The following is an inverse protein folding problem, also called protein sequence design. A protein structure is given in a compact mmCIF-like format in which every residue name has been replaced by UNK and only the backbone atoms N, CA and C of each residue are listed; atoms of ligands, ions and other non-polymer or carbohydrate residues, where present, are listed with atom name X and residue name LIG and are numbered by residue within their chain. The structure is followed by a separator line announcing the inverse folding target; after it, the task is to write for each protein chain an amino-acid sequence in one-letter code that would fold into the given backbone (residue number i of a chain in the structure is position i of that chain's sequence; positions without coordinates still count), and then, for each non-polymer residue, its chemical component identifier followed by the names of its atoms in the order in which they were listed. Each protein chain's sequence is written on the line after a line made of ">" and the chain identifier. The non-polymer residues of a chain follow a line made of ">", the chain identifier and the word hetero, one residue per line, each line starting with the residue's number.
data_IF_639325072063
#
_entry.id   IF_639325072063
#
_cell.length_a   1.000
_cell.length_b   1.000
_cell.length_c   1.000
_cell.angle_alpha   90.00
_cell.angle_beta   90.00
_cell.angle_gamma   90.00
#
_symmetry.space_group_name_H-M   'P 1'
#
loop_
_entity.id
_entity.type
_entity.pdbx_description
1 polymer ?
#
# COMPACT_ATOMS: atom_id res chain seq x y z
N UNK A 1 -20.65 0.14 -28.61
CA UNK A 1 -19.31 -0.01 -26.92
C UNK A 1 -19.02 -0.68 -27.40
N UNK A 2 -17.73 -0.73 -27.09
CA UNK A 2 -16.29 -1.44 -27.25
C UNK A 2 -16.25 -2.60 -26.13
N UNK A 3 -16.09 -3.79 -26.87
CA UNK A 3 -16.19 -5.15 -25.75
C UNK A 3 -15.53 -5.19 -24.96
N UNK A 4 -14.01 -4.55 -25.37
CA UNK A 4 -12.75 -4.63 -24.78
C UNK A 4 -13.00 -3.71 -23.50
N UNK A 5 -12.95 -2.40 -23.54
CA UNK A 5 -14.41 -1.54 -22.37
C UNK A 5 -15.06 -2.15 -21.31
N UNK A 6 -16.23 -2.91 -22.02
CA UNK A 6 -16.81 -3.45 -20.73
C UNK A 6 -16.02 -4.77 -20.11
N UNK A 7 -15.28 -5.70 -20.64
CA UNK A 7 -14.34 -6.44 -20.20
C UNK A 7 -14.00 -5.59 -18.99
N UNK A 8 -13.02 -4.73 -19.17
CA UNK A 8 -11.92 -4.08 -18.67
C UNK A 8 -12.28 -3.58 -17.11
N UNK A 9 -13.54 -3.09 -17.64
CA UNK A 9 -14.89 -2.31 -16.63
C UNK A 9 -15.41 -3.64 -15.68
N UNK A 10 -15.81 -4.49 -15.98
CA UNK A 10 -15.90 -5.50 -14.97
C UNK A 10 -15.38 -6.44 -14.50
N UNK A 11 -13.65 -6.28 -15.02
CA UNK A 11 -12.44 -7.31 -14.83
C UNK A 11 -11.83 -6.97 -13.54
N UNK A 12 -11.37 -5.31 -14.35
CA UNK A 12 -10.41 -4.58 -13.18
C UNK A 12 -10.97 -3.55 -12.44
N UNK A 13 -12.38 -3.03 -12.44
CA UNK A 13 -12.72 -1.63 -11.75
C UNK A 13 -12.89 -2.22 -10.37
N UNK A 14 -13.64 -3.52 -10.09
CA UNK A 14 -13.85 -3.93 -8.41
C UNK A 14 -12.63 -4.12 -7.85
N UNK A 15 -11.19 -3.59 -8.46
CA UNK A 15 -10.02 -3.83 -7.35
C UNK A 15 -9.14 -2.83 -7.83
N UNK A 16 -10.35 -1.40 -8.06
CA UNK A 16 -9.43 -0.03 -8.17
C UNK A 16 -9.09 0.58 -6.44
N UNK A 17 -10.08 -0.05 -5.80
CA UNK A 17 -9.69 0.46 -4.05
C UNK A 17 -8.60 -0.11 -3.57
N UNK A 18 -8.29 -1.69 -4.36
CA UNK A 18 -7.03 -2.43 -3.67
C UNK A 18 -5.61 -1.70 -4.40
N UNK A 19 -6.01 -1.24 -5.66
CA UNK A 19 -4.92 0.00 -6.37
C UNK A 19 -4.66 0.92 -5.47
N UNK A 20 -5.20 1.76 -5.23
CA UNK A 20 -5.14 2.44 -4.63
C UNK A 20 -4.74 2.70 -3.04
N UNK A 21 -5.29 1.84 -2.50
CA UNK A 21 -4.69 1.25 -1.16
C UNK A 21 -3.38 0.61 -1.10
N UNK A 22 -2.73 0.29 -1.83
CA UNK A 22 -1.54 -0.24 -2.35
C UNK A 22 -0.80 0.59 -2.48
N UNK A 23 -0.93 1.54 -3.48
CA UNK A 23 -0.24 2.25 -3.81
C UNK A 23 0.24 3.35 -2.63
N UNK A 24 -1.28 3.63 -1.64
CA UNK A 24 -1.25 4.73 -0.47
C UNK A 24 0.12 4.00 0.61
N UNK A 25 0.23 2.77 0.87
CA UNK A 25 0.84 1.88 1.47
C UNK A 25 2.59 2.02 0.87
N UNK A 26 2.57 2.06 -0.30
CA UNK A 26 4.08 2.25 -1.07
C UNK A 26 4.22 3.59 -0.79
N UNK A 27 3.58 4.51 -1.00
CA UNK A 27 4.25 6.15 -1.35
C UNK A 27 4.21 6.89 0.01
N UNK A 28 3.08 6.18 0.89
CA UNK A 28 3.11 7.35 2.18
C UNK A 28 2.42 8.50 1.94
N UNK A 29 1.94 8.82 0.69
CA UNK A 29 1.33 10.16 0.42
C UNK A 29 0.01 10.10 -0.30
N UNK A 30 -0.73 10.93 0.15
CA UNK A 30 -1.80 9.95 -0.98
C UNK A 30 -1.79 10.59 -2.45
N UNK A 31 -1.12 11.92 -2.31
CA UNK A 31 -1.28 12.59 -3.98
C UNK A 31 -0.39 11.89 -4.85
N UNK A 32 0.78 11.26 -4.55
CA UNK A 32 1.45 10.31 -4.76
C UNK A 32 0.93 8.94 -5.08
N UNK A 33 -0.32 8.61 -4.10
CA UNK A 33 -0.43 7.22 -4.36
C UNK A 33 -1.96 7.25 -5.71
N UNK A 34 -2.45 8.38 -5.77
CA UNK A 34 -3.26 8.82 -6.30
C UNK A 34 -2.77 9.04 -8.38
N UNK A 35 -1.35 9.50 -8.25
CA UNK A 35 -0.50 9.38 -9.61
C UNK A 35 -0.25 8.29 -9.45
N UNK A 36 0.53 7.60 -8.63
CA UNK A 36 0.64 5.90 -9.16
C UNK A 36 -0.54 5.07 -9.14
N UNK A 37 -1.81 5.32 -9.05
CA UNK A 37 -2.76 4.46 -9.06
C UNK A 37 -3.23 4.78 -10.11
N UNK A 38 -3.38 6.14 -10.82
CA UNK A 38 -4.28 6.69 -12.59
C UNK A 38 -2.67 5.87 -12.98
N UNK A 39 -1.68 6.34 -13.08
CA UNK A 39 -0.57 5.24 -14.07
C UNK A 39 -1.17 3.88 -13.97
N UNK A 40 -1.26 3.11 -12.95
CA UNK A 40 -1.53 1.66 -12.93
C UNK A 40 -2.81 1.63 -13.75
N UNK A 41 -3.63 2.50 -13.77
CA UNK A 41 -4.68 2.27 -14.01
C UNK A 41 -4.72 2.55 -15.69
N UNK A 42 -4.29 3.23 -16.40
CA UNK A 42 -3.75 3.41 -17.93
C UNK A 42 -3.21 2.21 -18.55
N UNK A 43 -1.74 2.09 -17.38
CA UNK A 43 -0.96 1.02 -18.12
C UNK A 43 -2.35 -0.44 -18.18
N UNK A 44 -2.83 -0.56 -16.93
CA UNK A 44 -3.31 -1.86 -17.10
C UNK A 44 -4.89 -1.97 -18.05
N UNK A 45 -4.87 -0.69 -18.22
CA UNK A 45 -6.11 -0.38 -19.77
C UNK A 45 -5.15 -1.07 -20.75
N UNK A 46 -4.13 -0.40 -21.28
CA UNK A 46 -3.33 -0.72 -22.23
C UNK A 46 -2.88 -2.05 -22.66
N UNK A 47 -2.39 -2.54 -21.29
CA UNK A 47 -2.30 -4.10 -21.37
C UNK A 47 -3.17 -4.98 -20.83
N UNK A 48 -4.49 -4.51 -20.93
CA UNK A 48 -5.13 -5.63 -20.66
C UNK A 48 -5.54 -6.65 -21.72
N UNK A 49 -5.40 -6.81 -23.16
CA UNK A 49 -5.95 -7.70 -23.87
C UNK A 49 -4.01 -9.00 -23.45
N UNK A 50 -2.91 -8.90 -22.87
CA UNK A 50 -1.98 -9.76 -22.50
C UNK A 50 -2.21 -10.01 -21.72
N UNK A 51 -3.68 -9.67 -20.11
CA UNK A 51 -3.77 -10.19 -19.61
C UNK A 51 -3.88 -11.70 -19.86
N UNK A 52 -2.75 -12.78 -19.01
CA UNK A 52 -2.88 -14.17 -18.71
C UNK A 52 -3.27 -14.73 -17.40
N UNK A 53 -4.08 -15.86 -17.31
CA UNK A 53 -4.60 -15.97 -15.85
C UNK A 53 -6.06 -15.01 -15.21
N UNK A 54 -6.39 -15.93 -14.71
CA UNK A 54 -7.87 -15.54 -13.74
C UNK A 54 -7.31 -14.46 -12.87
N UNK A 55 -6.07 -14.25 -12.41
CA UNK A 55 -5.80 -13.48 -10.87
C UNK A 55 -5.58 -11.78 -11.64
N UNK A 56 -6.85 -11.19 -12.17
CA UNK A 56 -7.03 -9.78 -12.15
C UNK A 56 -6.13 -8.79 -10.95
N UNK A 57 -5.89 -9.21 -9.91
CA UNK A 57 -6.34 -8.50 -8.79
C UNK A 57 -4.57 -8.42 -8.52
N UNK A 58 -4.30 -9.67 -8.33
CA UNK A 58 -2.64 -9.93 -8.72
C UNK A 58 -1.63 -8.99 -9.71
N UNK A 59 -2.56 -9.01 -10.97
CA UNK A 59 -1.74 -8.77 -12.29
C UNK A 59 -1.54 -6.73 -11.64
N UNK A 60 -3.35 -6.50 -11.44
CA UNK A 60 -2.92 -4.84 -11.50
C UNK A 60 -1.83 -4.68 -10.36
N UNK A 61 -1.97 -4.92 -9.12
CA UNK A 61 -1.13 -5.01 -7.96
C UNK A 61 0.03 -4.62 -8.09
N UNK A 62 0.49 -6.18 -9.23
CA UNK A 62 2.22 -5.74 -9.70
C UNK A 62 2.42 -4.56 -10.85
N UNK A 63 1.07 -4.13 -11.40
CA UNK A 63 1.31 -2.72 -12.58
C UNK A 63 1.63 -1.66 -11.09
N UNK A 64 0.87 -1.55 -10.11
CA UNK A 64 0.91 -0.55 -9.31
C UNK A 64 2.47 -0.30 -8.69
N UNK A 65 2.77 -1.74 -8.25
CA UNK A 65 4.21 -1.52 -7.58
C UNK A 65 5.25 -1.01 -8.65
N UNK A 66 5.16 -1.78 -10.01
CA UNK A 66 5.96 -0.86 -11.27
C UNK A 66 5.96 0.24 -11.40
N UNK A 67 4.78 0.87 -11.43
CA UNK A 67 4.62 2.24 -11.32
C UNK A 67 5.23 3.21 -10.21
N UNK A 68 5.13 2.62 -8.75
CA UNK A 68 5.88 3.17 -7.95
C UNK A 68 7.34 2.95 -8.07
N UNK A 69 7.98 2.35 -8.45
CA UNK A 69 9.47 1.84 -8.68
C UNK A 69 9.74 2.70 -9.59
N UNK A 70 8.98 2.89 -10.34
CA UNK A 70 9.41 4.21 -11.69
C UNK A 70 9.65 5.47 -11.39
N UNK A 71 8.06 5.72 -10.43
CA UNK A 71 8.30 7.40 -10.31
C UNK A 71 9.33 7.50 -8.99
N UNK A 72 9.52 6.77 -8.46
CA UNK A 72 10.90 6.84 -7.42
C UNK A 72 11.99 6.72 -7.43
N UNK A 73 12.90 5.95 -8.66
CA UNK A 73 13.79 6.25 -9.41
C UNK A 73 13.87 7.69 -9.94
N UNK A 74 12.20 8.55 -10.99
CA UNK A 74 12.32 9.97 -11.65
C UNK A 74 12.81 10.52 -10.36
N UNK A 75 12.28 10.70 -9.66
CA UNK A 75 12.48 11.33 -7.87
C UNK A 75 13.73 11.80 -7.45
N UNK A 76 14.33 10.42 -7.84
CA UNK A 76 16.09 10.19 -7.24
C UNK A 76 16.68 10.42 -8.46
N UNK A 77 16.48 11.04 -9.28
CA UNK A 77 17.30 11.47 -10.52
C UNK A 77 17.26 12.63 -10.38
N UNK A 78 15.81 13.33 -10.34
CA UNK A 78 15.71 14.47 -10.20
C UNK A 78 16.59 15.67 -8.85
N UNK A 79 16.11 14.93 -7.67
CA UNK A 79 16.68 14.95 -6.17
C UNK A 79 18.76 14.95 -6.59
N UNK A 80 18.97 14.32 -7.47
CA UNK A 80 20.39 14.39 -7.78
C UNK A 80 21.03 16.24 -8.36
N UNK A 81 19.81 16.82 -8.79
CA UNK A 81 20.18 18.26 -9.29
C UNK A 81 20.32 19.11 -7.93
N UNK A 82 21.01 19.19 -7.13
CA UNK A 82 21.08 20.14 -5.50
C UNK A 82 20.40 21.26 -5.61
N UNK A 83 18.88 21.45 -5.49
CA UNK A 83 18.40 22.31 -4.81
C UNK A 83 18.03 22.27 -3.35
N UNK A 84 18.36 23.08 -2.53
CA UNK A 84 18.33 22.97 -1.14
C UNK A 84 16.47 23.15 -0.68
N UNK A 85 15.90 22.48 -0.57
CA UNK A 85 14.33 22.60 0.50
C UNK A 85 14.88 20.85 0.84
N UNK A 86 14.50 21.70 2.21
CA UNK A 86 14.05 21.02 3.60
C UNK A 86 12.52 20.78 3.38
N UNK A 87 12.16 19.51 3.46
CA UNK A 87 11.13 18.76 3.31
C UNK A 87 11.18 18.01 5.21
N UNK A 88 11.13 18.92 6.11
CA UNK A 88 9.99 18.23 7.11
C UNK A 88 8.65 17.02 6.99
N UNK A 89 9.04 16.34 7.09
CA UNK A 89 7.92 15.00 6.90
C UNK A 89 7.22 14.92 7.79
N UNK A 90 5.97 16.32 7.69
CA UNK A 90 4.72 15.98 8.53
C UNK A 90 3.98 15.95 7.24
N UNK A 91 3.51 14.85 7.63
CA UNK A 91 2.53 14.32 6.62
C UNK A 91 1.05 13.26 7.43
N UNK A 92 0.63 14.66 8.11
CA UNK A 92 -0.72 14.36 9.15
C UNK A 92 -2.02 15.08 7.96
N UNK A 93 -2.01 14.15 7.11
CA UNK A 93 -3.21 13.96 6.13
C UNK A 93 -4.39 13.55 7.06
N UNK A 94 -4.97 13.64 7.84
CA UNK A 94 -5.88 13.35 8.39
C UNK A 94 -7.33 13.44 7.39
N UNK A 95 -7.99 12.84 7.40
CA UNK A 95 -8.81 12.20 6.44
C UNK A 95 -10.16 12.79 7.48
N UNK A 96 -10.41 13.74 6.97
CA UNK A 96 -11.51 14.42 8.17
C UNK A 96 -12.75 13.43 7.74
N UNK A 97 -13.84 13.01 8.26
CA UNK A 97 -15.10 12.17 8.12
C UNK A 97 -15.83 12.37 9.38
N UNK A 98 -16.99 12.82 8.90
CA UNK A 98 -17.70 13.54 9.89
C UNK A 98 -18.32 12.92 11.17
N UNK A 99 -18.63 13.42 12.16
CA UNK A 99 -19.39 13.25 13.33
C UNK A 99 -20.59 11.78 13.59
N UNK A 100 -19.67 10.71 14.24
CA UNK A 100 -19.96 9.81 15.02
C UNK A 100 -19.70 9.13 16.28
N UNK A 101 -21.05 8.58 16.91
CA UNK A 101 -21.02 8.29 18.19
C UNK A 101 -19.23 7.89 19.00
N UNK A 102 -18.90 7.70 20.28
CA UNK A 102 -17.91 7.58 20.91
C UNK A 102 -16.97 6.43 20.51
N UNK A 103 -17.65 5.61 20.42
CA UNK A 103 -17.42 3.99 20.18
C UNK A 103 -16.65 4.37 18.78
N UNK A 104 -17.09 4.98 17.82
CA UNK A 104 -16.59 4.99 16.35
C UNK A 104 -15.00 5.54 16.58
N UNK A 105 -14.95 6.55 17.43
CA UNK A 105 -13.63 7.34 17.73
C UNK A 105 -12.84 6.62 18.35
N UNK A 106 -12.88 5.79 19.37
CA UNK A 106 -12.21 4.73 19.80
C UNK A 106 -11.48 3.70 18.28
N UNK A 107 -12.53 3.44 17.91
CA UNK A 107 -11.96 2.35 16.99
C UNK A 107 -11.26 3.36 15.76
N UNK A 108 -11.49 4.26 15.28
CA UNK A 108 -10.55 5.23 14.70
C UNK A 108 -9.47 5.44 14.63
N UNK A 109 -9.42 5.62 16.06
CA UNK A 109 -7.67 5.91 16.81
C UNK A 109 -7.10 4.55 16.97
N UNK A 110 -7.09 3.16 17.62
CA UNK A 110 -6.55 2.19 17.01
C UNK A 110 -6.64 2.38 15.68
N UNK A 111 -7.18 2.15 14.61
CA UNK A 111 -6.97 1.94 12.95
C UNK A 111 -5.76 2.88 12.79
N UNK A 112 -5.85 4.23 13.32
CA UNK A 112 -4.90 5.12 13.04
C UNK A 112 -3.27 4.80 13.22
N UNK A 113 -3.67 4.22 14.95
CA UNK A 113 -2.36 3.78 15.60
C UNK A 113 -1.53 2.39 15.07
N UNK A 114 -2.40 1.65 14.27
CA UNK A 114 -1.91 0.24 13.27
C UNK A 114 -1.77 0.76 12.22
N UNK A 115 -1.89 1.66 11.33
CA UNK A 115 -1.07 2.02 10.61
C UNK A 115 -0.17 2.75 10.60
N UNK A 116 0.31 3.91 11.38
CA UNK A 116 1.14 4.80 11.98
C UNK A 116 2.61 3.62 12.53
N UNK A 117 2.09 2.17 12.90
CA UNK A 117 2.86 0.72 13.33
C UNK A 117 3.25 0.19 12.01
N UNK A 118 2.50 0.13 11.03
CA UNK A 118 2.72 -0.39 9.97
C UNK A 118 3.66 0.51 8.65
N UNK A 119 3.14 2.18 8.82
CA UNK A 119 4.09 2.65 8.26
C UNK A 119 5.24 2.76 9.07
N UNK A 120 5.68 2.23 10.04
CA UNK A 120 7.38 2.46 10.65
C UNK A 120 7.89 1.59 10.02
N UNK A 121 7.54 0.69 9.66
CA UNK A 121 8.36 -0.85 9.06
C UNK A 121 8.91 -0.09 8.34
N UNK A 122 10.29 -0.81 7.31
CA UNK A 122 11.09 -0.90 6.38
C UNK A 122 9.77 -1.52 5.23
N UNK A 123 10.09 -0.90 3.95
CA UNK A 123 9.63 -0.69 2.30
C UNK A 123 9.12 -2.54 2.35
N UNK A 124 10.30 -2.71 2.55
CA UNK A 124 10.16 -4.25 2.32
C UNK A 124 9.60 -5.49 3.10
N UNK A 125 9.24 -4.99 4.53
CA UNK A 125 8.36 -5.77 5.18
C UNK A 125 6.57 -5.07 4.92
N UNK A 126 6.80 -3.82 5.09
CA UNK A 126 5.83 -2.99 4.77
C UNK A 126 4.88 -3.87 3.52
N UNK A 127 5.66 -3.91 2.56
CA UNK A 127 5.27 -4.36 0.98
C UNK A 127 4.27 -5.94 1.01
N UNK A 128 4.72 -6.78 1.56
CA UNK A 128 4.66 -8.23 1.80
C UNK A 128 3.75 -8.44 2.97
N UNK A 129 3.66 -7.47 3.84
CA UNK A 129 2.76 -7.19 5.38
C UNK A 129 1.71 -6.87 4.34
N UNK A 130 0.95 -5.59 3.97
CA UNK A 130 -0.12 -4.97 3.37
C UNK A 130 -0.58 -6.17 2.36
N UNK A 131 0.03 -6.63 1.45
CA UNK A 131 -0.55 -7.60 0.23
C UNK A 131 -1.01 -8.79 0.73
N UNK A 132 -0.32 -9.28 2.20
CA UNK A 132 -0.58 -10.57 3.02
C UNK A 132 -2.49 -10.14 3.93
N UNK A 133 -1.77 -8.82 5.00
CA UNK A 133 -2.91 -8.66 5.80
C UNK A 133 -4.26 -7.82 5.42
N UNK A 134 -3.42 -7.03 4.01
CA UNK A 134 -4.69 -6.04 3.78
C UNK A 134 -5.50 -6.20 2.95
N UNK A 135 -4.56 -6.99 1.90
CA UNK A 135 -5.13 -7.71 0.12
C UNK A 135 -5.61 -8.96 -0.01
N UNK A 136 -5.08 -9.74 1.48
CA UNK A 136 -5.75 -11.13 1.48
C UNK A 136 -5.18 -11.70 0.66
N UNK A 137 -3.97 -11.65 0.39
CA UNK A 137 -2.93 -12.30 -1.01
C UNK A 137 -2.50 -13.30 -0.33
N UNK A 138 -2.32 -14.73 -0.85
CA UNK A 138 -1.75 -16.22 -0.98
C UNK A 138 0.05 -15.61 -0.99
N UNK A 139 0.91 -16.64 -0.46
CA UNK A 139 1.99 -16.42 -0.41
C UNK A 139 2.29 -16.04 -2.03
N UNK A 140 1.73 -16.83 -2.65
CA UNK A 140 1.80 -17.37 -4.47
C UNK A 140 2.08 -16.24 -5.16
N UNK A 141 0.77 -15.03 -4.81
CA UNK A 141 0.55 -14.62 -5.38
C UNK A 141 1.43 -13.32 -4.80
N UNK A 142 1.70 -13.05 -3.76
CA UNK A 142 2.58 -12.16 -2.99
C UNK A 142 4.33 -12.12 -4.11
N UNK A 143 4.32 -13.77 -3.93
CA UNK A 143 5.58 -14.21 -4.69
C UNK A 143 5.76 -13.14 -6.26
N UNK A 144 4.43 -13.59 -7.03
CA UNK A 144 3.95 -13.11 -8.31
C UNK A 144 3.78 -11.44 -8.26
N UNK A 145 3.28 -11.04 -7.37
CA UNK A 145 3.25 -9.39 -7.08
C UNK A 145 4.77 -8.91 -7.27
N UNK A 146 5.87 -9.31 -5.85
CA UNK A 146 6.90 -8.57 -5.54
C UNK A 146 8.58 -9.32 -6.56
N UNK A 147 7.76 -10.28 -7.18
CA UNK A 147 8.91 -10.94 -7.64
C UNK A 147 10.16 -11.73 -6.80
N UNK A 148 9.94 -12.11 -5.56
CA UNK A 148 10.49 -12.81 -5.13
C UNK A 148 10.36 -14.39 -4.88
N UNK A 149 11.13 -14.75 -4.69
CA UNK A 149 11.04 -16.05 -4.20
C UNK A 149 10.07 -16.44 -3.33
N UNK A 150 9.46 -17.61 -3.25
CA UNK A 150 8.44 -17.92 -2.26
C UNK A 150 8.98 -18.35 -0.67
N UNK A 151 10.22 -18.43 -0.82
CA UNK A 151 10.62 -18.74 0.63
C UNK A 151 11.06 -17.11 0.85
N UNK A 152 11.57 -15.93 0.08
CA UNK A 152 11.86 -15.26 0.47
C UNK A 152 10.19 -14.51 0.80
N UNK A 153 10.03 -14.69 0.74
CA UNK A 153 8.57 -13.90 0.75
C UNK A 153 7.95 -14.45 2.53
N UNK A 154 7.87 -16.01 2.77
CA UNK A 154 7.92 -16.32 3.84
C UNK A 154 8.71 -15.54 5.01
N UNK A 155 9.92 -15.50 5.01
CA UNK A 155 10.90 -15.23 6.05
C UNK A 155 11.09 -13.70 5.89
N UNK A 156 10.48 -12.47 4.57
CA UNK A 156 10.09 -11.44 4.85
C UNK A 156 8.48 -11.20 6.04
N UNK A 157 7.47 -11.83 5.59
CA UNK A 157 6.50 -11.96 6.71
C UNK A 157 6.76 -11.91 7.82
N UNK A 158 7.29 -13.16 8.52
CA UNK A 158 7.92 -13.37 9.51
C UNK A 158 8.58 -12.50 10.50
N UNK A 159 9.59 -11.76 9.27
CA UNK A 159 10.39 -10.61 10.08
C UNK A 159 9.62 -9.12 10.06
N UNK A 160 8.60 -9.01 9.62
CA UNK A 160 7.73 -7.99 8.95
C UNK A 160 6.89 -8.00 10.37
N UNK A 161 6.48 -9.14 10.78
CA UNK A 161 5.15 -9.56 11.71
C UNK A 161 6.18 -9.07 13.27
N UNK A 162 7.38 -9.63 13.03
CA UNK A 162 7.98 -9.79 13.97
C UNK A 162 8.25 -8.11 14.48
N UNK A 163 8.53 -7.37 13.37
CA UNK A 163 9.04 -6.09 13.52
C UNK A 163 7.84 -4.97 14.05
N UNK A 164 6.60 -5.57 13.69
CA UNK A 164 5.47 -4.80 13.86
C UNK A 164 4.90 -5.07 15.75
N UNK A 165 4.96 -6.40 15.96
CA UNK A 165 5.01 -6.53 17.31
C UNK A 165 5.77 -5.66 18.09
N UNK A 166 6.87 -5.40 17.89
CA UNK A 166 7.97 -4.83 18.87
C UNK A 166 7.28 -3.66 18.54
N UNK A 167 6.96 -2.94 17.63
CA UNK A 167 6.75 -1.45 17.51
C UNK A 167 5.63 -1.43 18.27
N UNK A 168 4.36 -2.27 18.10
CA UNK A 168 3.05 -1.82 18.79
C UNK A 168 4.00 -1.91 20.73
N UNK A 169 4.28 -3.36 21.02
CA UNK A 169 5.17 -3.38 22.58
C UNK A 169 5.83 -2.05 22.90
N UNK A 170 6.03 -1.18 22.22
CA UNK A 170 6.95 0.12 22.60
C UNK A 170 5.82 0.91 22.85
N UNK A 171 5.03 1.06 21.87
CA UNK A 171 3.78 1.82 21.54
C UNK A 171 2.74 1.88 23.10
N UNK A 172 2.60 0.79 22.92
CA UNK A 172 1.71 0.22 24.59
C UNK A 172 2.39 0.92 25.47
N UNK A 173 3.45 0.21 26.03
CA UNK A 173 4.32 1.08 27.06
C UNK A 173 4.37 2.15 27.32
N UNK A 174 4.64 3.37 26.58
CA UNK A 174 4.40 4.60 26.05
C UNK A 174 2.66 5.30 26.82
N UNK A 175 1.78 4.90 26.55
CA UNK A 175 0.51 5.22 26.90
C UNK A 175 0.13 4.71 28.74
N UNK A 176 -0.32 5.81 29.02
CA UNK A 176 -0.66 5.74 30.69
C UNK A 176 -1.86 4.41 30.79
N UNK A 177 -1.92 3.39 31.29
CA UNK A 177 -3.12 2.48 31.37
C UNK A 177 -4.32 3.69 32.12
N UNK A 178 -5.02 4.21 31.68
CA UNK A 178 -6.09 4.69 31.98
C UNK A 178 -6.74 3.09 33.29
N UNK A 179 -6.12 3.12 34.52
CA UNK A 179 -7.34 2.87 35.40
C UNK A 179 -7.98 2.99 35.59
N UNK A 180 -9.40 2.10 35.11
CA UNK A 180 -10.95 2.28 35.82
C UNK A 180 -11.08 2.85 36.73
#
# INVERSE_FOLDING_TARGET
>A
MDDRRRRFEVQVLPHLDSAYRFARWLTRSPDEAEDVAQEAILRAYRGFDALRGSDVKAWLLTIVRNCHATSFKKQRRVALVPLPEEHEADGDALIATDLEPEDASIRRDEERNLEKLIAGLSDDHREVLVLREIEDMDYREIAAVTKLPLGTVMSRLARARLALKKHWLRHSEGQPRAVP
#
